data_IF_100524179981
#
_entry.id   IF_100524179981
#
_cell.length_a   1.000
_cell.length_b   1.000
_cell.length_c   1.000
_cell.angle_alpha   90.00
_cell.angle_beta   90.00
_cell.angle_gamma   90.00
#
_symmetry.space_group_name_H-M   'P 1'
#
loop_
_entity.id
_entity.type
_entity.pdbx_description
1 polymer ?
#
# COMPACT_ATOMS: atom_id res chain seq x y z
N UNK A 1 -25.80 4.16 20.08
CA UNK A 1 -24.64 3.08 20.79
C UNK A 1 -23.54 2.68 19.78
N UNK A 2 -22.12 2.90 19.50
CA UNK A 2 -21.43 2.65 18.54
C UNK A 2 -21.02 1.38 18.32
N UNK A 3 -21.85 1.09 17.14
CA UNK A 3 -21.57 -0.59 16.56
C UNK A 3 -20.26 -1.08 17.16
N UNK A 4 -18.89 0.17 16.76
CA UNK A 4 -17.44 0.14 17.06
C UNK A 4 -17.70 -0.62 18.27
N UNK A 5 -18.10 0.22 19.33
CA UNK A 5 -17.77 -0.31 20.62
C UNK A 5 -18.23 -1.87 21.27
N UNK A 6 -19.31 -2.13 20.16
CA UNK A 6 -19.91 -3.66 20.38
C UNK A 6 -18.86 -5.11 19.87
N UNK A 7 -17.88 -4.26 18.87
CA UNK A 7 -16.73 -5.10 18.57
C UNK A 7 -16.02 -5.50 19.48
N UNK A 8 -16.49 -6.44 20.65
CA UNK A 8 -15.42 -6.56 21.49
C UNK A 8 -14.15 -7.49 21.30
N UNK A 9 -13.54 -6.92 20.14
CA UNK A 9 -12.19 -7.15 20.05
C UNK A 9 -10.70 -7.24 20.69
N UNK A 10 -11.42 -6.86 21.96
CA UNK A 10 -10.03 -6.77 23.11
C UNK A 10 -9.60 -7.87 23.32
N UNK A 11 -8.63 -8.54 23.34
CA UNK A 11 -7.65 -9.53 23.94
C UNK A 11 -7.87 -11.11 23.20
N UNK A 12 -8.40 -11.27 22.75
CA UNK A 12 -8.61 -12.86 22.64
C UNK A 12 -8.96 -12.90 20.86
N UNK A 13 -9.14 -11.96 20.06
CA UNK A 13 -9.46 -11.94 18.61
C UNK A 13 -8.00 -12.03 18.24
N UNK A 14 -7.82 -13.09 16.95
CA UNK A 14 -6.69 -13.75 16.00
C UNK A 14 -6.90 -12.23 15.24
N UNK A 15 -5.39 -12.11 15.18
CA UNK A 15 -4.84 -11.10 13.82
C UNK A 15 -5.96 -10.36 13.16
N UNK A 16 -7.04 -11.69 12.14
CA UNK A 16 -7.42 -10.73 10.95
C UNK A 16 -8.44 -10.01 11.84
N UNK A 17 -9.44 -10.30 12.77
CA UNK A 17 -10.44 -9.48 13.25
C UNK A 17 -9.88 -8.58 13.73
N UNK A 18 -8.61 -8.17 14.07
CA UNK A 18 -7.89 -7.25 14.58
C UNK A 18 -7.59 -6.02 13.41
N UNK A 19 -7.00 -6.34 12.46
CA UNK A 19 -6.90 -5.94 11.43
C UNK A 19 -8.18 -5.42 10.32
N UNK A 20 -9.42 -6.57 10.59
CA UNK A 20 -10.58 -5.33 9.99
C UNK A 20 -10.83 -4.09 10.89
N UNK A 21 -10.73 -4.64 11.82
CA UNK A 21 -11.12 -3.77 13.21
C UNK A 21 -10.57 -2.07 12.86
N UNK A 22 -8.80 -2.03 12.16
CA UNK A 22 -8.26 -1.56 12.07
C UNK A 22 -8.59 -0.15 11.11
N UNK A 23 -9.23 -1.37 9.80
CA UNK A 23 -9.57 -0.91 8.60
C UNK A 23 -11.01 -0.60 8.79
N UNK A 24 -12.14 -0.36 9.58
CA UNK A 24 -13.01 0.35 10.12
C UNK A 24 -12.76 1.51 10.59
N UNK A 25 -12.07 1.63 11.27
CA UNK A 25 -11.63 2.35 12.10
C UNK A 25 -11.13 4.01 10.85
N UNK A 26 -10.11 3.16 10.05
CA UNK A 26 -9.43 4.04 8.91
C UNK A 26 -10.62 4.33 8.31
N UNK A 27 -11.57 3.54 7.33
CA UNK A 27 -13.10 4.08 6.92
C UNK A 27 -13.41 5.09 7.56
N UNK A 28 -13.80 5.41 8.95
CA UNK A 28 -14.34 6.55 9.15
C UNK A 28 -13.35 7.35 10.28
N UNK A 29 -12.82 7.79 9.93
CA UNK A 29 -11.80 8.37 10.00
C UNK A 29 -11.25 8.48 12.04
N UNK A 30 -11.43 7.54 12.02
CA UNK A 30 -10.63 7.32 13.59
C UNK A 30 -9.05 6.72 13.45
N UNK A 31 -8.44 7.67 12.70
CA UNK A 31 -7.14 7.33 12.48
C UNK A 31 -5.94 6.88 13.47
N UNK A 32 -6.16 7.57 15.01
CA UNK A 32 -5.47 7.27 16.10
C UNK A 32 -5.59 6.28 16.69
N UNK A 33 -7.22 5.65 16.69
CA UNK A 33 -7.26 4.00 17.01
C UNK A 33 -7.33 3.29 15.70
N UNK A 34 -7.41 3.07 14.73
CA UNK A 34 -6.95 2.37 13.48
C UNK A 34 -4.76 2.08 14.04
N UNK A 35 -4.62 3.39 14.32
CA UNK A 35 -3.05 3.39 14.55
C UNK A 35 -2.66 2.23 16.07
N UNK A 36 -3.55 2.23 16.84
CA UNK A 36 -3.52 1.67 18.16
C UNK A 36 -3.58 0.08 17.56
N UNK A 37 -5.08 -0.15 17.10
CA UNK A 37 -5.17 -1.09 16.45
C UNK A 37 -4.38 -2.16 15.28
N UNK A 38 -3.07 -1.34 14.77
CA UNK A 38 -2.88 -2.03 13.59
C UNK A 38 -0.91 -2.16 14.71
N UNK A 39 -1.53 -1.02 15.53
CA UNK A 39 0.54 -1.37 16.31
C UNK A 39 -0.07 -2.99 17.28
N UNK A 40 -1.02 -2.98 18.13
CA UNK A 40 -1.32 -4.22 18.81
C UNK A 40 -1.19 -5.53 18.14
N UNK A 41 -1.64 -5.41 16.75
CA UNK A 41 -1.37 -6.89 15.80
C UNK A 41 -0.03 -7.26 15.70
N UNK A 42 0.64 -5.55 15.57
CA UNK A 42 2.61 -5.48 15.07
C UNK A 42 3.52 -6.44 16.22
N UNK A 43 3.27 -5.64 17.41
CA UNK A 43 3.68 -6.35 18.47
C UNK A 43 2.91 -7.45 18.84
N UNK A 44 2.00 -8.46 18.85
CA UNK A 44 1.56 -9.60 18.98
C UNK A 44 1.99 -10.48 17.62
N UNK A 45 1.93 -10.01 16.49
CA UNK A 45 2.62 -10.59 15.03
C UNK A 45 3.65 -10.10 14.82
N UNK A 46 4.51 -10.20 14.97
CA UNK A 46 5.75 -9.14 14.13
C UNK A 46 6.03 -10.11 12.95
N UNK A 47 5.38 -10.98 12.25
CA UNK A 47 5.61 -11.72 10.98
C UNK A 47 4.33 -10.79 9.82
N UNK A 48 3.37 -10.75 10.60
CA UNK A 48 2.33 -10.62 10.01
C UNK A 48 2.64 -8.99 8.84
N UNK A 49 2.30 -9.82 7.81
CA UNK A 49 2.66 -8.41 6.65
C UNK A 49 1.54 -7.50 6.33
N UNK A 50 -0.23 -8.26 6.10
CA UNK A 50 -1.11 -7.14 6.69
C UNK A 50 -1.08 -6.59 7.01
N UNK A 51 -0.46 -6.39 8.76
CA UNK A 51 -0.70 -5.17 9.51
C UNK A 51 0.12 -4.04 9.16
N UNK A 52 1.59 -4.48 8.78
CA UNK A 52 2.55 -3.90 8.31
C UNK A 52 1.81 -2.75 6.85
N UNK A 53 1.27 -3.40 6.13
CA UNK A 53 0.35 -2.89 4.92
C UNK A 53 -0.50 -2.15 5.53
N UNK A 54 -1.77 -2.52 6.28
CA UNK A 54 -2.48 -2.15 6.24
C UNK A 54 -1.88 -0.51 7.44
N UNK A 55 -1.38 -0.29 8.85
CA UNK A 55 -0.40 0.77 9.13
C UNK A 55 -0.13 1.39 8.34
N UNK A 56 1.25 1.21 7.04
CA UNK A 56 1.25 1.78 6.08
C UNK A 56 0.85 2.45 5.14
N UNK A 57 -0.22 1.93 4.68
CA UNK A 57 -1.93 2.51 4.04
C UNK A 57 -2.50 3.81 4.87
N UNK A 58 -2.55 3.58 5.96
CA UNK A 58 -3.12 4.33 6.85
C UNK A 58 -1.96 5.75 7.23
N UNK A 59 -0.80 5.27 7.43
CA UNK A 59 0.32 6.43 7.37
C UNK A 59 0.62 7.07 5.97
N UNK A 60 -0.02 6.70 4.90
CA UNK A 60 0.07 7.45 3.44
C UNK A 60 -1.27 8.55 3.45
N UNK A 61 -2.00 8.09 4.09
CA UNK A 61 -3.68 8.20 3.95
C UNK A 61 -3.94 9.91 4.66
N UNK A 62 -2.95 9.83 6.15
CA UNK A 62 -2.66 10.80 6.88
C UNK A 62 -1.22 11.91 6.27
N UNK A 63 -0.86 11.70 5.38
CA UNK A 63 0.38 12.16 4.62
C UNK A 63 1.70 11.89 5.57
N UNK A 64 1.80 10.83 6.35
CA UNK A 64 2.94 10.96 6.96
C UNK A 64 3.79 9.80 5.41
N UNK A 65 4.36 10.00 4.20
CA UNK A 65 4.91 9.34 3.59
C UNK A 65 6.48 8.70 4.05
N UNK A 66 7.05 9.48 4.44
CA UNK A 66 8.38 8.57 5.31
C UNK A 66 8.06 7.34 6.13
N UNK A 67 7.04 7.29 6.86
CA UNK A 67 6.48 6.07 7.65
C UNK A 67 5.81 5.29 7.24
N UNK A 68 4.96 5.69 5.78
CA UNK A 68 4.08 4.56 5.26
C UNK A 68 5.01 3.77 4.19
N UNK A 69 6.29 4.67 3.49
CA UNK A 69 7.12 3.87 3.27
C UNK A 69 8.37 2.82 3.94
N UNK A 70 8.82 3.12 5.20
CA UNK A 70 9.20 1.92 5.86
C UNK A 70 8.24 0.71 5.98
N UNK A 71 6.79 1.22 7.12
CA UNK A 71 5.96 0.39 6.76
C UNK A 71 5.84 -0.88 5.53
N UNK A 72 5.47 -0.08 4.50
CA UNK A 72 5.10 -1.51 3.18
C UNK A 72 6.67 -1.91 2.78
N UNK A 73 7.93 -1.47 2.98
CA UNK A 73 8.93 -2.17 2.78
C UNK A 73 9.21 -3.38 3.96
N UNK A 74 8.42 -3.13 4.63
CA UNK A 74 8.83 -4.28 5.60
C UNK A 74 7.86 -5.07 5.56
N UNK A 75 6.56 -4.82 5.26
CA UNK A 75 5.89 -5.79 4.59
C UNK A 75 6.20 -6.37 3.18
N UNK A 76 6.63 -6.16 2.46
CA UNK A 76 7.36 -6.35 1.53
C UNK A 76 8.25 -7.53 1.53
N UNK A 77 8.97 -7.22 2.75
CA UNK A 77 10.26 -8.16 3.52
C UNK A 77 9.85 -9.47 3.72
N UNK A 78 8.47 -9.48 4.19
CA UNK A 78 7.57 -10.26 4.89
C UNK A 78 6.75 -11.52 3.89
N UNK A 79 6.54 -10.83 2.62
CA UNK A 79 5.90 -11.45 2.08
C UNK A 79 5.82 -10.52 0.09
N UNK A 80 7.04 -11.12 -0.50
CA UNK A 80 7.77 -10.34 -1.78
C UNK A 80 6.43 -10.62 -2.41
N UNK A 81 5.42 -11.55 -2.53
CA UNK A 81 4.79 -11.74 -3.75
C UNK A 81 3.41 -11.13 -4.07
N UNK A 82 2.98 -9.72 -3.48
CA UNK A 82 2.01 -9.16 -3.49
C UNK A 82 2.12 -7.72 -4.61
N UNK A 83 1.67 -7.31 -6.01
CA UNK A 83 1.55 -6.65 -6.96
C UNK A 83 1.02 -4.97 -5.96
N UNK A 84 0.17 -4.92 -5.20
CA UNK A 84 -0.45 -3.95 -4.57
C UNK A 84 0.36 -2.99 -3.21
N UNK A 85 1.41 -4.05 -3.11
CA UNK A 85 2.47 -3.63 -1.79
C UNK A 85 3.69 -2.83 -2.69
N UNK A 86 4.12 -3.16 -3.84
CA UNK A 86 4.64 -2.58 -4.86
C UNK A 86 4.17 -1.58 -5.18
N UNK A 87 3.43 -1.91 -5.87
CA UNK A 87 2.63 -0.26 -6.21
C UNK A 87 2.08 0.96 -5.41
N UNK A 88 1.99 0.54 -3.94
CA UNK A 88 1.64 1.41 -3.41
C UNK A 88 2.85 2.08 -3.04
N UNK A 89 3.84 1.45 -2.69
CA UNK A 89 5.25 1.98 -2.50
C UNK A 89 5.80 2.88 -3.49
N UNK A 90 5.94 2.34 -4.96
CA UNK A 90 5.47 3.30 -6.27
C UNK A 90 5.04 4.31 -6.24
N UNK A 91 3.95 4.77 -5.74
CA UNK A 91 2.53 5.44 -4.96
C UNK A 91 3.40 7.02 -4.21
N UNK A 92 4.05 6.43 -3.69
CA UNK A 92 4.73 7.01 -2.34
C UNK A 92 5.58 7.87 -2.71
N UNK A 93 6.95 6.56 -3.81
CA UNK A 93 8.10 7.56 -4.25
C UNK A 93 7.83 8.35 -5.16
N UNK A 94 6.62 8.22 -6.17
CA UNK A 94 6.67 9.68 -6.93
C UNK A 94 5.90 10.46 -6.49
N UNK A 95 4.91 10.49 -5.63
CA UNK A 95 4.50 11.57 -4.16
C UNK A 95 6.29 12.25 -3.73
N UNK A 96 6.81 11.42 -3.40
CA UNK A 96 8.36 12.38 -2.74
C UNK A 96 9.41 12.74 -3.95
N UNK A 97 8.97 12.17 -5.50
CA UNK A 97 9.91 12.78 -6.70
C UNK A 97 11.24 11.44 -6.75
N UNK A 98 11.14 10.44 -6.03
CA UNK A 98 11.84 9.67 -6.03
C UNK A 98 11.41 8.82 -7.59
N UNK A 99 11.46 9.07 -8.67
CA UNK A 99 10.75 8.53 -9.40
C UNK A 99 11.56 7.20 -10.35
N UNK A 100 13.47 7.19 -10.03
CA UNK A 100 14.19 5.99 -10.10
C UNK A 100 13.33 4.88 -9.45
N UNK A 101 12.95 5.15 -8.25
CA UNK A 101 12.76 3.98 -7.21
C UNK A 101 10.85 3.50 -7.44
N UNK A 102 10.28 4.76 -7.93
CA UNK A 102 8.97 3.87 -8.41
C UNK A 102 9.23 3.28 -9.80
N UNK A 103 9.81 3.59 -10.40
CA UNK A 103 9.79 2.83 -11.27
C UNK A 103 9.73 1.48 -11.36
N UNK A 104 11.21 1.27 -10.68
CA UNK A 104 11.30 -0.14 -10.30
C UNK A 104 10.42 -0.80 -9.68
N UNK A 105 9.73 -0.25 -8.68
CA UNK A 105 8.00 -0.85 -7.82
C UNK A 105 7.38 -0.61 -8.76
N UNK A 106 7.02 0.02 -9.81
CA UNK A 106 5.72 -0.46 -10.43
C UNK A 106 6.09 -1.73 -11.34
N UNK A 107 7.23 -1.76 -11.74
CA UNK A 107 8.17 -2.70 -12.84
C UNK A 107 7.17 -4.44 -12.03
N UNK A 108 7.92 -4.11 -10.96
CA UNK A 108 7.58 -5.22 -10.14
C UNK A 108 6.41 -5.23 -9.50
N UNK A 109 5.40 -4.69 -9.88
CA UNK A 109 4.06 -4.70 -9.31
C UNK A 109 3.62 -5.50 -10.76
N UNK A 110 3.80 -4.83 -11.76
CA UNK A 110 3.64 -5.59 -13.72
C UNK A 110 3.85 -7.03 -13.59
N UNK A 111 4.91 -7.25 -13.12
CA UNK A 111 5.69 -8.88 -12.92
C UNK A 111 5.00 -9.86 -12.66
N UNK A 112 4.42 -9.72 -10.79
CA UNK A 112 4.02 -9.90 -10.15
C UNK A 112 2.20 -10.00 -10.75
N UNK A 113 1.67 -9.02 -11.29
CA UNK A 113 0.56 -8.67 -11.65
C UNK A 113 0.39 -8.57 -13.02
N UNK A 114 0.77 -8.85 -14.26
CA UNK A 114 0.35 -8.16 -15.24
C UNK A 114 -0.81 -7.82 -15.86
N UNK A 115 -1.53 -7.81 -15.38
CA UNK A 115 -3.38 -7.61 -15.10
C UNK A 115 -3.27 -5.59 -14.75
N UNK A 116 -2.45 -5.93 -13.89
CA UNK A 116 -2.59 -4.61 -13.04
C UNK A 116 -2.85 -3.06 -13.91
N UNK A 117 -3.70 -2.88 -14.26
CA UNK A 117 -3.93 -1.68 -15.34
C UNK A 117 -3.09 -0.05 -14.77
N UNK A 118 -3.95 0.22 -13.69
CA UNK A 118 -3.76 1.24 -12.73
C UNK A 118 -1.85 1.06 -12.70
N UNK A 119 -0.97 0.24 -12.71
CA UNK A 119 0.34 0.16 -12.53
C UNK A 119 0.57 0.86 -14.13
N UNK A 120 0.71 0.42 -15.27
CA UNK A 120 0.75 0.85 -16.35
C UNK A 120 0.93 1.99 -16.48
N UNK A 121 0.04 2.79 -16.37
CA UNK A 121 -0.45 4.49 -16.36
C UNK A 121 0.08 4.94 -15.50
N UNK A 122 0.38 4.41 -14.19
CA UNK A 122 1.81 5.39 -12.93
C UNK A 122 3.08 5.31 -13.41
N UNK A 123 3.51 3.92 -13.76
CA UNK A 123 4.67 3.54 -14.46
C UNK A 123 5.02 4.52 -15.52
N UNK A 124 4.04 4.97 -16.76
CA UNK A 124 4.07 5.56 -17.95
C UNK A 124 3.87 7.58 -17.34
N UNK A 125 3.48 7.28 -16.07
CA UNK A 125 3.89 9.06 -15.59
C UNK A 125 4.79 9.12 -14.77
N UNK A 126 5.24 7.75 -14.00
CA UNK A 126 6.69 7.84 -13.78
C UNK A 126 7.99 8.06 -14.47
N UNK A 127 8.02 7.59 -15.50
CA UNK A 127 8.81 7.31 -16.64
C UNK A 127 9.37 9.06 -17.35
N UNK A 128 7.91 9.32 -17.62
CA UNK A 128 7.98 10.68 -17.96
C UNK A 128 8.35 12.25 -17.24
N UNK A 129 7.95 11.63 -16.01
CA UNK A 129 8.62 12.36 -14.74
C UNK A 129 10.33 12.48 -14.63
N UNK A 130 10.78 11.23 -14.73
CA UNK A 130 11.82 10.65 -14.86
C UNK A 130 12.79 11.27 -16.40
N UNK A 131 12.21 11.78 -17.15
CA UNK A 131 13.00 12.45 -18.35
C UNK A 131 13.07 11.26 -19.70
N UNK A 132 12.33 9.96 -19.07
CA UNK A 132 11.87 8.67 -20.21
C UNK A 132 11.19 8.81 -20.85
N UNK A 133 10.93 9.57 -22.10
CA UNK A 133 9.80 9.62 -22.80
C UNK A 133 9.58 8.84 -23.42
N UNK A 134 10.63 8.10 -24.33
CA UNK A 134 10.01 6.84 -24.76
C UNK A 134 9.45 5.60 -24.28
N UNK A 135 10.46 4.95 -22.77
CA UNK A 135 9.44 4.33 -22.03
C UNK A 135 7.97 4.39 -21.81
N UNK A 136 7.70 5.73 -21.51
CA UNK A 136 6.52 6.09 -21.08
C UNK A 136 5.28 6.09 -21.94
N UNK A 137 5.63 6.28 -23.62
CA UNK A 137 4.60 5.95 -24.44
C UNK A 137 4.58 4.31 -24.15
N UNK A 138 5.02 3.65 -24.19
CA UNK A 138 5.17 2.29 -24.52
C UNK A 138 4.31 1.52 -23.47
N UNK A 139 4.22 2.18 -21.97
CA UNK A 139 3.74 1.96 -20.60
C UNK A 139 2.25 2.38 -21.13
N UNK A 140 1.96 3.85 -21.55
CA UNK A 140 0.42 4.46 -21.60
C UNK A 140 -0.33 3.47 -22.63
N UNK A 141 0.74 2.70 -24.03
CA UNK A 141 -0.14 1.88 -24.74
C UNK A 141 -0.76 0.47 -24.48
N UNK A 142 -0.02 0.24 -23.48
CA UNK A 142 -0.50 -1.22 -22.76
C UNK A 142 -1.40 -0.72 -21.64
N UNK A 143 -1.77 0.60 -21.02
CA UNK A 143 -2.99 0.80 -20.40
C UNK A 143 -3.99 1.18 -21.26
N UNK A 144 -4.02 1.75 -22.25
CA UNK A 144 -5.20 1.84 -23.41
C UNK A 144 -5.87 0.25 -23.73
N UNK A 145 -4.89 -0.14 -24.27
CA UNK A 145 -4.95 -1.81 -24.91
C UNK A 145 -5.42 -2.61 -23.79
N UNK A 146 -5.88 -2.57 -22.67
CA UNK A 146 -5.91 -3.10 -21.27
C UNK A 146 -7.71 -2.63 -21.16
N UNK A 147 -7.76 -1.49 -20.56
CA UNK A 147 -9.18 -0.56 -20.42
C UNK A 147 -10.21 -1.06 -21.78
N UNK A 148 -10.30 -1.66 -23.13
CA UNK A 148 -11.20 -2.11 -23.68
C UNK A 148 -11.84 -3.18 -23.25
#
# INVERSE_FOLDING_TARGET
MDFIQNLNVEERSGPRLQNLYGLILTGVSRHDDAKKAFQKVIDRYPHSHEAFANMGLLEKRIGNLNRASVLLSKSIKLHLNISHLYYNLANIQLENSDFSEAIKNYQQALVINPKFVEGFHNLGVAQNLNSDSAAAKSSFKYYQALEK
#
